data_IF_053723457365
#
_entry.id   IF_053723457365
#
_cell.length_a   1.000
_cell.length_b   1.000
_cell.length_c   1.000
_cell.angle_alpha   90.00
_cell.angle_beta   90.00
_cell.angle_gamma   90.00
#
_symmetry.space_group_name_H-M   'P 1'
#
loop_
_entity.id
_entity.type
_entity.pdbx_description
1 polymer ?
#
# COMPACT_ATOMS: atom_id res chain seq x y z
N UNK A 1 -0.51 -23.62 -3.37
CA UNK A 1 -1.52 -22.94 -3.26
C UNK A 1 -0.89 -22.80 -1.28
N UNK A 2 -0.69 -21.92 -1.10
CA UNK A 2 0.15 -20.94 0.10
C UNK A 2 -0.49 -19.70 1.33
N UNK A 3 -1.00 -19.96 2.30
CA UNK A 3 -0.90 -19.17 2.99
C UNK A 3 -1.79 -17.37 2.73
N UNK A 4 -3.05 -17.50 2.70
CA UNK A 4 -4.13 -16.68 2.95
C UNK A 4 -4.25 -17.11 4.44
N UNK A 5 -3.84 -17.76 5.58
CA UNK A 5 -4.37 -17.87 6.67
C UNK A 5 -3.45 -17.61 7.69
N UNK A 6 -3.08 -16.69 7.48
CA UNK A 6 -1.87 -16.17 8.50
C UNK A 6 -2.04 -14.64 8.62
N UNK A 7 -2.56 -14.05 8.31
CA UNK A 7 -2.50 -12.44 8.86
C UNK A 7 -4.02 -11.87 9.32
N UNK A 8 -4.93 -13.16 8.61
CA UNK A 8 -6.41 -12.66 9.36
C UNK A 8 -6.33 -13.72 10.92
N UNK A 9 -5.76 -14.96 10.66
CA UNK A 9 -6.05 -15.39 12.06
C UNK A 9 -4.82 -14.64 13.58
N UNK A 10 -3.89 -14.19 12.79
CA UNK A 10 -3.10 -13.44 13.55
C UNK A 10 -3.75 -12.32 14.15
N UNK A 11 -4.56 -11.56 13.35
CA UNK A 11 -5.26 -10.75 13.72
C UNK A 11 -6.43 -11.23 14.82
N UNK A 12 -6.88 -12.10 14.37
CA UNK A 12 -7.85 -12.27 15.44
C UNK A 12 -7.25 -13.20 16.65
N UNK A 13 -6.87 -13.88 16.68
CA UNK A 13 -5.95 -14.64 18.02
C UNK A 13 -4.69 -13.72 18.96
N UNK A 14 -4.41 -12.95 18.09
CA UNK A 14 -3.51 -12.28 18.63
C UNK A 14 -3.38 -10.73 18.80
N UNK A 15 -4.18 -9.85 17.85
CA UNK A 15 -4.07 -8.20 17.58
C UNK A 15 -5.58 -7.86 18.36
N UNK A 16 -6.17 -8.63 17.93
CA UNK A 16 -7.25 -7.83 18.36
C UNK A 16 -7.96 -7.82 19.98
N UNK A 17 -7.52 -9.18 20.58
CA UNK A 17 -7.39 -9.22 21.91
C UNK A 17 -6.34 -8.11 22.83
N UNK A 18 -5.50 -7.90 22.30
CA UNK A 18 -4.14 -6.95 22.70
C UNK A 18 -4.41 -5.65 22.49
N UNK A 19 -5.23 -5.26 21.39
CA UNK A 19 -5.20 -4.18 21.34
C UNK A 19 -7.05 -3.85 22.20
N UNK A 20 -8.11 -4.71 22.25
CA UNK A 20 -8.59 -4.55 23.47
C UNK A 20 -8.45 -4.62 24.80
N UNK A 21 -7.22 -5.15 25.12
CA UNK A 21 -6.85 -5.19 26.28
C UNK A 21 -6.02 -3.74 26.73
N UNK A 22 -5.36 -3.12 25.66
CA UNK A 22 -4.77 -1.89 26.10
C UNK A 22 -5.74 -0.59 26.02
N UNK A 23 -7.03 -0.66 24.95
CA UNK A 23 -7.61 0.28 24.87
C UNK A 23 -8.87 0.18 25.76
N UNK A 24 -9.34 -0.67 26.28
CA UNK A 24 -10.38 -1.01 27.02
C UNK A 24 -11.42 -0.95 26.53
N UNK A 25 -11.83 -1.00 25.45
CA UNK A 25 -12.89 -1.11 24.47
C UNK A 25 -14.39 -2.00 25.11
N UNK A 26 -15.30 -0.99 25.05
CA UNK A 26 -16.31 -1.68 25.26
C UNK A 26 -16.76 -2.75 24.66
N UNK A 27 -16.92 -2.73 23.14
CA UNK A 27 -17.17 -3.52 22.00
C UNK A 27 -16.27 -4.32 21.39
N UNK A 28 -15.88 -5.43 21.11
CA UNK A 28 -15.18 -6.26 20.46
C UNK A 28 -15.45 -5.38 18.90
N UNK A 29 -16.33 -4.90 18.25
CA UNK A 29 -16.43 -4.62 17.16
C UNK A 29 -15.77 -2.85 17.13
N UNK A 30 -15.70 -2.75 17.83
CA UNK A 30 -14.60 -1.13 18.48
C UNK A 30 -13.62 -1.38 17.88
N UNK A 31 -13.30 -2.75 17.78
CA UNK A 31 -11.27 -2.81 17.58
C UNK A 31 -10.55 -2.34 16.22
N UNK A 32 -10.05 -1.22 15.90
CA UNK A 32 -9.53 -0.69 14.91
C UNK A 32 -8.69 -2.10 13.60
N UNK A 33 -9.58 -2.28 12.47
CA UNK A 33 -9.38 -3.11 11.13
C UNK A 33 -8.87 -1.93 10.17
N UNK A 34 -7.87 -2.95 9.55
CA UNK A 34 -6.97 -2.29 8.70
C UNK A 34 -8.14 -2.47 7.21
N UNK A 35 -8.46 -1.78 7.05
CA UNK A 35 -9.87 -1.51 5.92
C UNK A 35 -9.40 -1.66 4.37
N UNK A 36 -8.14 -1.03 3.63
CA UNK A 36 -7.45 -1.49 2.49
C UNK A 36 -6.06 -0.40 2.37
N UNK A 37 -5.19 -1.21 1.90
CA UNK A 37 -3.58 -1.11 1.38
C UNK A 37 -3.83 -0.15 -0.04
N UNK A 38 -3.71 1.05 -0.15
CA UNK A 38 -3.33 1.75 -1.30
C UNK A 38 -1.85 1.82 -1.72
N UNK A 39 -1.80 1.52 -2.68
CA UNK A 39 -0.08 1.64 -3.10
C UNK A 39 -0.31 2.63 -5.02
N UNK A 40 0.49 3.34 -4.66
CA UNK A 40 0.08 4.84 -6.08
C UNK A 40 1.59 4.38 -6.12
N UNK A 41 1.91 4.89 -7.59
CA UNK A 41 3.20 5.22 -8.30
C UNK A 41 3.11 6.65 -9.16
N UNK A 42 3.71 7.58 -8.78
CA UNK A 42 3.77 8.61 -9.64
C UNK A 42 4.57 8.64 -11.06
N UNK A 43 4.38 8.90 -12.14
CA UNK A 43 5.36 8.83 -13.32
C UNK A 43 5.17 10.27 -13.69
N UNK A 44 5.87 10.69 -13.51
CA UNK A 44 5.85 12.64 -13.90
C UNK A 44 6.33 12.56 -15.32
N UNK A 45 7.22 11.30 -15.66
CA UNK A 45 7.70 11.47 -17.36
C UNK A 45 6.80 10.55 -18.47
N UNK A 46 5.64 10.20 -17.53
CA UNK A 46 4.75 9.64 -18.11
C UNK A 46 3.62 10.42 -19.43
N UNK A 47 4.15 11.92 -18.84
CA UNK A 47 2.88 13.19 -19.93
C UNK A 47 3.42 12.76 -21.40
N UNK A 48 4.74 12.84 -21.04
CA UNK A 48 5.62 12.42 -22.89
C UNK A 48 5.60 10.79 -23.62
N UNK A 49 5.66 9.95 -22.68
CA UNK A 49 5.71 8.38 -23.75
C UNK A 49 4.65 7.89 -22.49
N UNK A 50 3.16 7.23 -23.36
CA UNK A 50 2.89 6.38 -23.07
C UNK A 50 2.85 5.35 -22.80
N UNK A 51 3.83 4.84 -23.15
CA UNK A 51 4.69 2.77 -23.09
C UNK A 51 5.01 3.38 -21.47
N UNK A 52 5.54 4.04 -20.69
CA UNK A 52 6.06 4.00 -19.62
C UNK A 52 5.00 3.59 -19.00
N UNK A 53 3.60 4.42 -18.82
CA UNK A 53 2.46 3.75 -17.93
C UNK A 53 2.27 2.40 -18.28
N UNK A 54 2.19 1.46 -19.44
CA UNK A 54 1.64 0.37 -19.83
C UNK A 54 2.41 -0.72 -19.29
N UNK A 55 4.36 0.17 -18.89
CA UNK A 55 4.74 -1.12 -18.32
C UNK A 55 4.69 -1.04 -17.01
N UNK A 56 4.36 0.07 -16.33
CA UNK A 56 3.98 0.51 -15.25
C UNK A 56 2.62 0.06 -15.00
N UNK A 57 1.62 -0.58 -15.26
CA UNK A 57 0.80 -1.40 -15.00
C UNK A 57 0.53 -2.76 -14.81
N UNK A 58 1.74 -3.17 -16.26
CA UNK A 58 1.92 -4.68 -16.01
C UNK A 58 3.10 -5.05 -14.50
N UNK A 59 3.97 -4.00 -14.19
CA UNK A 59 4.90 -4.50 -13.06
C UNK A 59 3.99 -4.39 -11.52
N UNK A 60 3.28 -3.03 -11.74
CA UNK A 60 2.02 -3.18 -10.64
C UNK A 60 1.02 -4.36 -10.48
N UNK A 61 0.46 -4.79 -11.50
CA UNK A 61 -0.13 -5.70 -11.41
C UNK A 61 0.25 -7.42 -10.69
N UNK A 62 2.06 -7.41 -11.51
CA UNK A 62 2.67 -8.42 -10.98
C UNK A 62 2.92 -8.81 -9.72
N UNK A 63 3.45 -7.76 -9.26
CA UNK A 63 3.27 -7.48 -7.60
C UNK A 63 2.55 -7.55 -6.73
N UNK A 64 1.81 -7.12 -7.28
CA UNK A 64 0.30 -7.04 -6.78
C UNK A 64 -0.91 -8.12 -6.83
N UNK A 65 -0.84 -9.12 -7.37
CA UNK A 65 -1.91 -9.64 -8.10
C UNK A 65 -3.06 -9.45 -8.60
N UNK A 66 -3.41 -7.34 -8.60
CA UNK A 66 -4.40 -7.19 -8.75
C UNK A 66 -4.04 -5.85 -9.80
N UNK A 67 -4.96 -5.83 -11.26
CA UNK A 67 -5.06 -4.83 -11.98
C UNK A 67 -5.19 -3.90 -11.62
N UNK A 68 -3.97 -3.17 -12.00
CA UNK A 68 -3.22 -1.82 -11.51
C UNK A 68 -4.29 -0.76 -12.91
N UNK A 69 -4.84 0.68 -12.21
CA UNK A 69 -5.43 1.45 -12.54
C UNK A 69 -4.61 2.74 -13.22
N UNK A 70 -4.83 3.46 -14.55
CA UNK A 70 -4.27 4.70 -14.47
C UNK A 70 -4.79 5.32 -14.17
N UNK A 71 -4.50 6.34 -13.41
CA UNK A 71 -4.33 7.75 -12.07
C UNK A 71 -4.27 8.95 -13.58
N UNK A 72 -5.49 9.31 -13.70
CA UNK A 72 -5.89 11.08 -15.14
C UNK A 72 -5.43 12.23 -14.38
N UNK A 73 -5.23 12.84 -14.77
CA UNK A 73 -4.75 14.61 -14.30
C UNK A 73 -6.31 15.24 -14.80
N UNK A 74 -6.42 15.49 -12.78
CA UNK A 74 -8.18 16.57 -12.93
C UNK A 74 -8.42 17.97 -13.19
N UNK A 75 -7.13 18.15 -13.25
CA UNK A 75 -6.78 19.94 -13.49
C UNK A 75 -5.42 20.26 -14.93
N UNK A 76 -5.54 21.21 -15.43
CA UNK A 76 -4.46 21.72 -16.07
C UNK A 76 -3.39 22.44 -15.47
N UNK A 77 -2.05 21.98 -15.70
CA UNK A 77 -1.16 22.63 -15.31
C UNK A 77 -0.27 23.46 -16.00
N UNK A 78 0.34 24.30 -16.31
CA UNK A 78 0.84 24.98 -17.17
C UNK A 78 2.50 24.30 -16.93
N UNK A 79 2.94 24.94 -15.83
CA UNK A 79 4.27 24.48 -15.63
C UNK A 79 5.11 22.85 -15.81
N UNK A 80 3.68 21.82 -15.30
CA UNK A 80 3.98 20.71 -15.73
C UNK A 80 3.65 20.22 -16.91
N UNK A 81 3.15 21.27 -17.94
CA UNK A 81 2.81 20.63 -18.98
C UNK A 81 2.28 19.56 -19.18
N UNK A 82 0.88 19.49 -18.35
CA UNK A 82 0.40 18.75 -18.28
C UNK A 82 -1.03 18.81 -18.25
N UNK A 83 -2.18 18.14 -19.02
CA UNK A 83 -3.62 18.34 -19.19
C UNK A 83 -4.44 17.72 -19.19
N UNK A 84 -5.69 17.86 -18.51
CA UNK A 84 -6.75 17.17 -18.37
C UNK A 84 -6.95 15.55 -18.95
N UNK A 85 -7.37 14.68 -18.36
CA UNK A 85 -7.03 13.37 -18.43
C UNK A 85 -5.97 12.62 -19.10
N UNK A 86 -5.18 13.33 -19.53
CA UNK A 86 -3.71 12.72 -19.15
C UNK A 86 -3.20 11.87 -18.17
N UNK A 87 -2.99 10.32 -18.64
CA UNK A 87 -2.72 9.34 -17.66
C UNK A 87 -0.86 10.45 -17.07
N UNK A 88 -0.88 10.10 -15.32
CA UNK A 88 0.12 10.72 -15.21
C UNK A 88 0.95 9.54 -14.04
N UNK A 89 0.29 8.53 -13.74
CA UNK A 89 0.59 7.59 -12.96
C UNK A 89 -0.38 6.00 -12.76
N UNK A 90 0.07 5.57 -11.74
CA UNK A 90 -0.83 3.83 -11.75
C UNK A 90 -1.18 3.80 -10.11
N UNK A 91 -2.15 3.20 -10.05
CA UNK A 91 -2.33 2.99 -8.45
C UNK A 91 -3.52 1.36 -8.66
N UNK A 92 -3.17 1.15 -7.55
CA UNK A 92 -3.58 -0.22 -7.30
C UNK A 92 -4.39 -0.30 -5.67
N UNK A 93 -5.33 -0.95 -5.51
CA UNK A 93 -6.06 -0.63 -3.78
C UNK A 93 -6.85 -2.20 -3.59
N UNK A 94 -5.75 -2.73 -2.75
CA UNK A 94 -5.52 -3.81 -2.11
C UNK A 94 -6.87 -3.88 -1.43
N UNK A 95 -8.03 -4.84 -1.37
CA UNK A 95 -8.82 -5.59 0.46
C UNK A 95 -8.37 -6.40 0.59
N UNK A 96 -9.31 -6.49 2.13
CA UNK A 96 -9.73 -8.10 2.35
C UNK A 96 -8.41 -8.88 2.06
N UNK A 97 -8.52 -10.11 1.23
CA UNK A 97 -7.96 -10.97 0.97
C UNK A 97 -6.29 -10.86 0.19
N UNK A 98 -6.30 -9.73 -0.30
CA UNK A 98 -5.28 -9.52 -1.01
C UNK A 98 -4.39 -8.19 -0.28
N UNK A 99 -4.90 -7.74 1.16
CA UNK A 99 -3.99 -7.30 2.09
C UNK A 99 -3.48 -8.41 2.87
N UNK A 100 -2.53 -8.83 1.88
CA UNK A 100 -0.84 -9.84 2.58
C UNK A 100 0.33 -9.03 2.67
N UNK A 101 0.44 -8.58 3.61
CA UNK A 101 1.86 -8.25 4.28
C UNK A 101 2.93 -8.90 4.15
N UNK A 102 3.46 -8.05 3.16
CA UNK A 102 4.69 -9.25 2.67
C UNK A 102 5.68 -7.84 1.65
N UNK A 103 6.24 -7.51 1.54
CA UNK A 103 7.33 -6.51 0.99
C UNK A 103 8.46 -5.50 1.73
N UNK A 104 9.29 -6.42 1.73
CA UNK A 104 10.57 -5.74 2.76
C UNK A 104 11.39 -4.65 1.37
N UNK A 105 11.42 -5.63 0.33
CA UNK A 105 12.12 -5.27 -1.24
C UNK A 105 11.14 -5.37 -2.00
N UNK A 106 11.13 -4.39 -3.30
CA UNK A 106 11.02 -5.27 -4.62
C UNK A 106 11.78 -5.94 -4.90
N UNK A 107 12.63 -6.64 -4.68
CA UNK A 107 13.69 -7.67 -5.39
C UNK A 107 13.20 -9.23 -4.85
N UNK A 108 12.30 -9.63 -4.39
CA UNK A 108 11.92 -10.64 -3.70
C UNK A 108 10.81 -11.60 -5.00
N UNK A 109 10.99 -10.89 -5.91
CA UNK A 109 9.75 -11.76 -7.06
C UNK A 109 10.60 -11.72 -8.17
N UNK A 110 10.60 -12.92 -8.37
CA UNK A 110 11.42 -13.69 -9.51
C UNK A 110 11.15 -13.23 -10.68
N UNK A 111 9.86 -12.59 -10.82
CA UNK A 111 9.35 -11.93 -12.37
C UNK A 111 9.78 -10.82 -12.66
N UNK A 112 10.39 -9.99 -11.76
CA UNK A 112 11.46 -8.81 -12.39
C UNK A 112 12.35 -8.93 -12.99
N UNK A 113 12.67 -8.56 -14.01
CA UNK A 113 14.02 -9.14 -15.06
C UNK A 113 14.82 -7.58 -14.29
N UNK A 114 15.61 -7.21 -13.63
CA UNK A 114 16.91 -6.21 -13.12
C UNK A 114 17.21 -5.55 -14.42
N UNK A 115 17.62 -6.46 -15.39
CA UNK A 115 18.43 -5.72 -16.68
C UNK A 115 17.70 -4.77 -17.34
N UNK A 116 16.18 -4.67 -16.80
CA UNK A 116 15.21 -3.73 -17.47
C UNK A 116 14.92 -2.44 -16.54
N UNK A 117 15.32 -2.36 -15.24
CA UNK A 117 14.90 -1.11 -14.78
C UNK A 117 15.89 0.01 -14.55
N UNK A 118 15.42 0.78 -15.74
CA UNK A 118 15.88 1.82 -16.37
C UNK A 118 16.17 3.28 -15.23
N UNK A 119 15.56 3.44 -13.86
CA UNK A 119 15.61 3.86 -12.93
C UNK A 119 14.54 3.37 -11.04
N UNK A 120 15.18 3.70 -10.48
CA UNK A 120 14.64 3.38 -9.23
C UNK A 120 13.10 4.26 -9.26
N UNK A 121 11.77 3.69 -9.15
CA UNK A 121 10.59 4.51 -9.39
C UNK A 121 10.20 4.18 -7.81
N UNK A 122 9.94 5.41 -7.11
CA UNK A 122 9.90 5.21 -5.94
C UNK A 122 7.99 5.30 -6.01
N UNK A 123 7.32 4.10 -4.89
CA UNK A 123 6.13 3.88 -4.79
C UNK A 123 5.75 4.47 -3.43
N UNK A 124 4.61 5.45 -3.47
CA UNK A 124 3.66 5.23 -1.92
C UNK A 124 2.97 4.41 -2.16
N UNK A 125 2.75 3.70 0.06
CA UNK A 125 2.24 2.95 0.30
C UNK A 125 1.16 3.26 1.46
N UNK A 126 -0.47 3.56 0.94
CA UNK A 126 -0.79 3.88 1.94
C UNK A 126 -1.98 2.98 2.64
N UNK A 127 -1.52 2.63 3.79
CA UNK A 127 -2.37 1.89 4.81
C UNK A 127 -3.83 2.88 5.34
N UNK A 128 -4.71 2.19 5.34
CA UNK A 128 -6.26 2.74 5.66
C UNK A 128 -6.61 1.82 6.78
N UNK A 129 -6.55 2.27 7.98
CA UNK A 129 -7.45 2.04 9.37
C UNK A 129 -8.76 2.21 9.45
N UNK A 130 -9.41 1.65 10.30
CA UNK A 130 -10.85 2.06 10.67
C UNK A 130 -10.53 3.05 12.56
N UNK A 131 -9.51 3.03 13.31
CA UNK A 131 -8.98 4.01 14.07
C UNK A 131 -9.58 4.98 13.96
N UNK A 132 -9.90 5.89 15.12
CA UNK A 132 -10.49 7.15 15.49
C UNK A 132 -9.13 8.36 15.07
N UNK A 133 -8.46 7.14 15.84
CA UNK A 133 -6.96 8.24 16.63
C UNK A 133 -5.43 7.96 16.36
N UNK A 134 -4.83 8.77 16.06
CA UNK A 134 -3.24 8.24 15.75
C UNK A 134 -2.89 6.91 16.16
N UNK A 135 -3.00 7.36 17.92
CA UNK A 135 -2.50 6.16 18.60
C UNK A 135 -3.24 4.63 18.82
N UNK A 136 -4.05 4.82 18.52
CA UNK A 136 -4.86 3.43 17.90
C UNK A 136 -4.23 2.73 16.71
N UNK A 137 -4.18 4.02 15.09
CA UNK A 137 -3.59 3.04 14.40
C UNK A 137 -2.09 2.95 14.53
N UNK A 138 -1.84 4.09 15.36
CA UNK A 138 -0.23 3.54 15.58
C UNK A 138 -0.19 1.83 16.11
N UNK A 139 -0.88 1.66 17.10
CA UNK A 139 -0.97 0.46 18.33
C UNK A 139 -1.12 -0.60 17.39
N UNK A 140 -2.20 -0.31 16.39
CA UNK A 140 -2.91 -1.83 15.66
C UNK A 140 -1.44 -1.76 14.42
N UNK A 141 -0.38 -0.60 13.67
CA UNK A 141 0.62 -1.08 12.64
C UNK A 141 1.43 -1.58 13.74
N UNK A 142 2.15 -1.32 14.84
CA UNK A 142 2.53 -2.01 15.85
C UNK A 142 2.79 -3.23 16.18
N UNK A 143 1.59 -3.49 16.29
CA UNK A 143 1.21 -5.23 16.57
C UNK A 143 1.46 -5.53 14.98
N UNK A 144 0.71 -5.29 14.32
CA UNK A 144 1.01 -6.21 12.75
C UNK A 144 2.73 -6.08 12.71
N UNK A 145 3.91 -5.79 13.50
CA UNK A 145 5.34 -5.64 12.88
C UNK A 145 5.87 -5.09 12.20
N UNK A 146 4.90 -3.89 12.05
CA UNK A 146 5.96 -3.01 10.99
C UNK A 146 7.01 -2.07 11.84
N UNK A 147 8.10 -1.89 11.57
CA UNK A 147 9.26 -1.43 12.35
C UNK A 147 9.27 -0.08 11.61
N UNK A 148 8.43 0.61 13.36
CA UNK A 148 8.62 2.31 13.29
C UNK A 148 9.72 2.12 14.14
N UNK A 149 10.41 3.29 13.27
CA UNK A 149 11.40 4.55 13.85
C UNK A 149 10.99 4.37 14.91
N UNK A 150 11.24 4.26 16.86
CA UNK A 150 10.97 4.45 18.01
C UNK A 150 11.25 5.57 17.93
N UNK A 151 10.06 6.84 18.58
CA UNK A 151 10.44 8.29 18.45
C UNK A 151 10.88 8.57 19.80
N UNK A 152 11.38 7.91 19.92
CA UNK A 152 12.51 7.90 21.88
C UNK A 152 13.61 6.90 21.39
N UNK A 153 14.65 7.90 21.02
CA UNK A 153 16.22 7.91 21.23
C UNK A 153 16.43 8.80 20.79
N UNK A 154 16.87 9.93 22.19
CA UNK A 154 17.70 10.99 22.70
C UNK A 154 17.50 12.20 22.23
#
# INVERSE_FOLDING_TARGET
>A
MSNTASLKKEYADRIAPALKSQFQYSSTMQVPVLKKIVINQGLGMAVADKKIIEVAINEMTAITGQKAVATISRKDIANFKLRKKMPIGVMVTLRRERITLGIQEQIIFPEINIDSITRILGMNITFVTSAETDEEGYALLKEFGLPFKNAKKD
#
